data_IF_055101096652
#
_entry.id   IF_055101096652
#
_cell.length_a   1.000
_cell.length_b   1.000
_cell.length_c   1.000
_cell.angle_alpha   90.00
_cell.angle_beta   90.00
_cell.angle_gamma   90.00
#
_symmetry.space_group_name_H-M   'P 1'
#
loop_
_entity.id
_entity.type
_entity.pdbx_description
1 polymer ?
#
# COMPACT_ATOMS: atom_id res chain seq x y z
N UNK A 1 26.44 14.88 -15.83
CA UNK A 1 25.90 14.94 -14.12
C UNK A 1 24.44 15.42 -14.48
N UNK A 2 24.38 16.39 -15.07
CA UNK A 2 22.42 16.84 -14.99
C UNK A 2 21.58 15.88 -15.70
N UNK A 3 22.09 15.65 -16.58
CA UNK A 3 20.79 14.46 -17.48
C UNK A 3 20.47 12.81 -16.76
N UNK A 4 21.76 12.64 -15.36
CA UNK A 4 21.21 11.61 -15.10
C UNK A 4 20.18 11.83 -13.72
N UNK A 5 19.94 13.16 -13.42
CA UNK A 5 19.38 13.73 -12.34
C UNK A 5 18.04 13.54 -13.04
N UNK A 6 17.60 13.80 -14.54
CA UNK A 6 16.48 14.02 -14.94
C UNK A 6 15.77 12.76 -15.03
N UNK A 7 17.01 11.87 -15.80
CA UNK A 7 16.64 10.29 -15.70
C UNK A 7 15.61 9.71 -14.67
N UNK A 8 16.52 10.27 -13.59
CA UNK A 8 15.41 9.36 -12.30
C UNK A 8 14.24 9.67 -11.98
N UNK A 9 14.04 11.60 -11.86
CA UNK A 9 13.23 12.18 -11.47
C UNK A 9 12.09 11.51 -12.66
N UNK A 10 12.28 11.30 -14.02
CA UNK A 10 11.47 11.11 -14.69
C UNK A 10 10.62 9.70 -14.32
N UNK A 11 11.99 8.82 -14.43
CA UNK A 11 11.81 7.56 -13.69
C UNK A 11 10.69 6.95 -12.41
N UNK A 12 11.15 7.78 -11.51
CA UNK A 12 10.38 8.07 -9.86
C UNK A 12 8.56 8.53 -10.18
N UNK A 13 8.88 9.64 -11.45
CA UNK A 13 6.90 10.06 -11.80
C UNK A 13 6.40 9.17 -12.60
N UNK A 14 6.60 8.54 -13.30
CA UNK A 14 6.42 7.05 -13.76
C UNK A 14 5.78 6.33 -13.15
N UNK A 15 6.53 5.77 -11.90
CA UNK A 15 6.69 4.99 -11.04
C UNK A 15 5.32 5.12 -10.00
N UNK A 16 5.52 6.55 -9.56
CA UNK A 16 4.24 6.67 -8.73
C UNK A 16 3.12 6.97 -9.45
N UNK A 17 3.37 7.27 -11.05
CA UNK A 17 1.92 7.30 -11.86
C UNK A 17 1.06 5.92 -12.11
N UNK A 18 2.03 4.96 -12.15
CA UNK A 18 1.50 3.87 -12.19
C UNK A 18 1.11 2.92 -11.20
N UNK A 19 1.76 2.90 -10.05
CA UNK A 19 1.13 2.76 -8.51
C UNK A 19 0.26 3.16 -8.32
N UNK A 20 -0.58 4.57 -8.28
CA UNK A 20 -1.34 5.32 -7.79
C UNK A 20 -2.60 4.78 -8.19
N UNK A 21 -2.79 3.50 -9.45
CA UNK A 21 -4.20 2.83 -9.94
C UNK A 21 -4.02 1.58 -9.06
N UNK A 22 -3.38 0.91 -8.42
CA UNK A 22 -3.35 0.06 -7.62
C UNK A 22 -4.06 -0.30 -6.35
N UNK A 23 -4.91 -0.57 -6.07
CA UNK A 23 -5.93 -0.34 -4.49
C UNK A 23 -5.34 -1.81 -4.20
N UNK A 24 -5.03 -1.85 -2.86
CA UNK A 24 -5.09 -2.95 -2.26
C UNK A 24 -6.31 -3.42 -0.93
N UNK A 25 -6.93 -4.18 -0.58
CA UNK A 25 -8.06 -4.68 0.42
C UNK A 25 -7.19 -5.35 1.44
N UNK A 26 -7.16 -4.84 2.57
CA UNK A 26 -6.70 -5.73 3.80
C UNK A 26 -7.84 -5.22 4.60
N UNK A 27 -8.15 -6.58 5.55
CA UNK A 27 -8.96 -7.20 6.62
C UNK A 27 -8.43 -7.24 7.74
N UNK A 28 -8.36 -6.27 8.53
CA UNK A 28 -8.30 -5.86 9.69
C UNK A 28 -8.31 -7.47 10.62
N UNK A 29 -7.73 -7.86 11.95
CA UNK A 29 -7.77 -8.72 12.71
C UNK A 29 -8.25 -8.84 13.65
N UNK A 30 -9.14 -7.42 13.96
CA UNK A 30 -9.89 -7.24 15.60
C UNK A 30 -10.74 -6.59 15.32
N UNK A 31 -11.18 -6.35 14.20
CA UNK A 31 -12.69 -5.97 14.40
C UNK A 31 -13.41 -6.31 12.38
N UNK A 32 -12.34 -7.12 11.74
CA UNK A 32 -13.18 -7.98 10.41
C UNK A 32 -13.24 -6.78 9.41
N UNK A 33 -13.08 -5.65 9.71
CA UNK A 33 -13.38 -4.79 8.93
C UNK A 33 -12.25 -4.46 7.34
N UNK A 34 -13.06 -4.10 6.37
CA UNK A 34 -12.00 -4.35 5.29
C UNK A 34 -11.97 -3.04 4.51
N UNK A 35 -10.66 -2.63 4.60
CA UNK A 35 -10.51 -1.49 4.09
C UNK A 35 -9.86 -1.26 2.59
N UNK A 36 -9.48 -0.67 2.18
CA UNK A 36 -8.89 -0.54 0.69
C UNK A 36 -7.17 0.60 1.37
N UNK A 37 -6.46 0.26 0.63
CA UNK A 37 -5.03 1.17 0.90
C UNK A 37 -4.38 1.80 -0.28
N UNK A 38 -4.12 2.67 -1.16
CA UNK A 38 -2.85 3.08 -2.00
C UNK A 38 -1.90 1.98 -1.56
N UNK A 39 -1.58 1.37 -2.93
CA UNK A 39 -0.17 1.15 -3.51
C UNK A 39 1.39 1.44 -2.51
N UNK A 40 0.88 3.12 -2.69
CA UNK A 40 1.94 3.48 -2.13
C UNK A 40 2.07 3.18 -0.38
N UNK A 41 0.82 3.40 0.37
CA UNK A 41 0.54 2.87 2.01
C UNK A 41 1.07 1.24 1.76
N UNK A 42 0.47 0.72 0.85
CA UNK A 42 1.19 -0.65 0.53
C UNK A 42 2.55 -0.71 1.22
N UNK A 43 3.67 -0.44 0.11
CA UNK A 43 4.65 -0.08 -0.18
C UNK A 43 5.47 -0.13 1.39
N UNK A 44 5.14 1.58 2.13
CA UNK A 44 5.70 2.19 3.31
C UNK A 44 5.48 1.18 4.06
N UNK A 45 4.06 0.81 4.13
CA UNK A 45 3.69 -0.25 5.64
C UNK A 45 4.68 -1.07 6.37
N UNK A 46 4.94 -1.65 7.77
CA UNK A 46 5.83 -2.66 7.77
C UNK A 46 5.41 -4.09 7.26
N UNK A 47 5.75 -5.00 6.63
CA UNK A 47 5.03 -6.35 6.48
C UNK A 47 6.09 -7.18 7.58
N UNK A 48 5.31 -8.34 8.10
CA UNK A 48 6.25 -9.52 8.48
C UNK A 48 5.64 -10.64 7.70
N UNK A 49 4.82 -10.90 6.98
CA UNK A 49 4.68 -12.43 5.73
C UNK A 49 4.18 -11.59 4.57
N UNK A 50 4.16 -12.31 3.87
CA UNK A 50 3.69 -11.54 2.05
C UNK A 50 2.48 -11.52 2.60
N UNK A 51 1.36 -11.61 3.56
CA UNK A 51 -0.16 -11.76 3.43
C UNK A 51 -0.34 -11.07 4.79
N UNK A 52 0.47 -10.46 5.63
CA UNK A 52 0.10 -10.26 6.61
C UNK A 52 1.34 -8.50 6.85
N UNK A 53 0.09 -7.60 7.19
CA UNK A 53 1.00 -5.82 7.25
C UNK A 53 0.16 -5.62 8.33
N UNK A 54 1.15 -4.63 9.02
CA UNK A 54 0.78 -3.60 10.41
C UNK A 54 0.51 -2.25 9.56
N UNK A 55 -0.82 -2.47 9.69
CA UNK A 55 -1.73 -1.67 9.36
C UNK A 55 -3.04 -0.74 10.56
N UNK A 56 -2.93 0.33 10.37
CA UNK A 56 -3.58 0.96 11.36
C UNK A 56 -5.42 0.98 10.45
N UNK A 57 -6.12 0.50 11.61
CA UNK A 57 -7.86 0.14 10.83
C UNK A 57 -8.13 1.83 11.06
N UNK A 58 -8.85 2.03 9.99
CA UNK A 58 -10.12 2.81 9.60
C UNK A 58 -11.10 2.66 10.83
N UNK A 59 -11.79 1.58 11.11
CA UNK A 59 -13.01 1.77 11.58
C UNK A 59 -12.86 1.46 13.23
N UNK A 60 -11.56 0.67 13.46
CA UNK A 60 -11.28 0.70 15.30
C UNK A 60 -9.98 1.82 15.62
N UNK A 61 -9.46 2.22 14.80
CA UNK A 61 -8.08 2.83 15.02
C UNK A 61 -7.04 2.48 15.33
N UNK A 62 -6.85 0.76 15.60
CA UNK A 62 -5.96 0.45 16.64
C UNK A 62 -5.39 -0.29 14.89
N UNK A 63 -4.10 -0.09 15.70
CA UNK A 63 -3.18 -0.76 14.60
C UNK A 63 -3.06 -2.22 15.29
N UNK A 64 -3.00 -2.92 14.09
CA UNK A 64 -3.28 -4.63 14.08
C UNK A 64 -2.76 -5.05 12.81
N UNK A 65 -2.63 -6.39 12.75
CA UNK A 65 -2.31 -7.19 11.57
C UNK A 65 -3.35 -7.45 10.89
N UNK A 66 -2.78 -6.68 9.56
CA UNK A 66 -4.15 -6.70 8.79
C UNK A 66 -4.01 -7.89 7.99
N UNK A 67 -4.57 -8.87 6.96
CA UNK A 67 -4.70 -10.00 5.91
C UNK A 67 -4.78 -9.65 4.45
N UNK A 68 -3.85 -9.34 3.87
CA UNK A 68 -4.56 -9.23 2.60
C UNK A 68 -5.95 -10.00 1.43
N UNK A 69 -6.84 -9.58 1.58
CA UNK A 69 -8.17 -10.04 0.61
C UNK A 69 -7.84 -10.67 -0.65
N UNK A 70 -7.92 -9.81 -1.25
CA UNK A 70 -7.24 -9.52 -2.63
C UNK A 70 -6.75 -8.26 -3.35
N UNK A 71 -6.19 -8.29 -4.47
CA UNK A 71 -5.75 -7.08 -5.47
C UNK A 71 -6.90 -6.57 -6.19
N UNK A 72 -7.55 -5.69 -6.05
CA UNK A 72 -8.48 -5.01 -7.21
C UNK A 72 -7.81 -4.40 -7.78
N UNK A 73 -7.38 -4.77 -9.18
CA UNK A 73 -6.88 -3.91 -10.33
C UNK A 73 -8.19 -3.41 -11.11
N UNK A 74 -8.88 -1.80 -10.77
CA UNK A 74 -9.43 -1.53 -11.75
C UNK A 74 -8.72 -0.75 -12.81
#
# INVERSE_FOLDING_TARGET
MQWVLLIILIGVFIYLITGNRRIYSWRCSHCDHIFEISWLINRISPRKNSHLKLLKCPACHRLSWAKQIKRVQL
#
